data_IF_070306906794
#
_entry.id   IF_070306906794
#
_cell.length_a   1.000
_cell.length_b   1.000
_cell.length_c   1.000
_cell.angle_alpha   90.00
_cell.angle_beta   90.00
_cell.angle_gamma   90.00
#
_symmetry.space_group_name_H-M   'P 1'
#
loop_
_entity.id
_entity.type
_entity.pdbx_description
1 polymer ?
#
# COMPACT_ATOMS: atom_id res chain seq x y z
N UNK A 1 -7.12 15.39 11.77
CA UNK A 1 -6.24 14.66 10.77
C UNK A 1 -6.85 15.27 9.59
N UNK A 2 -6.36 15.34 8.28
CA UNK A 2 -6.34 15.99 7.37
C UNK A 2 -6.37 15.48 6.01
N UNK A 3 -6.07 13.98 5.75
CA UNK A 3 -6.02 13.25 4.23
C UNK A 3 -7.11 12.68 4.38
N UNK A 4 -7.84 12.14 3.65
CA UNK A 4 -8.83 11.30 3.03
C UNK A 4 -8.36 9.63 3.40
N UNK A 5 -9.34 8.87 4.04
CA UNK A 5 -9.09 7.48 4.22
C UNK A 5 -9.78 6.77 3.00
N UNK A 6 -9.03 5.75 2.79
CA UNK A 6 -9.32 4.91 1.67
C UNK A 6 -9.43 3.45 2.00
N UNK A 7 -10.71 2.78 2.27
CA UNK A 7 -10.56 1.10 2.10
C UNK A 7 -9.34 0.23 1.83
N UNK A 8 -8.85 -0.18 2.55
CA UNK A 8 -8.17 -1.56 1.81
C UNK A 8 -8.17 -2.56 2.57
N UNK A 9 -8.18 -3.61 1.30
CA UNK A 9 -8.07 -4.80 2.11
C UNK A 9 -6.31 -5.12 2.28
N UNK A 10 -6.05 -6.17 2.92
CA UNK A 10 -4.67 -6.73 3.40
C UNK A 10 -3.83 -6.77 2.33
N UNK A 11 -3.90 -7.31 1.07
CA UNK A 11 -3.42 -7.92 0.45
C UNK A 11 -3.62 -6.99 -0.55
N UNK A 12 -3.69 -5.61 -0.64
CA UNK A 12 -3.79 -4.83 -1.57
C UNK A 12 -3.00 -3.87 -0.98
N UNK A 13 -3.00 -2.44 -2.07
CA UNK A 13 -2.40 -1.12 -1.44
C UNK A 13 -3.29 0.35 -2.15
N UNK A 14 -2.49 1.27 -1.92
CA UNK A 14 -3.68 2.27 -2.32
C UNK A 14 -2.32 3.39 -2.80
N UNK A 15 -2.34 3.80 -3.79
CA UNK A 15 -1.42 5.08 -4.11
C UNK A 15 -1.94 6.08 -4.64
N UNK A 16 -1.16 7.35 -4.03
CA UNK A 16 -1.56 8.65 -4.41
C UNK A 16 -0.57 9.21 -5.05
N UNK A 17 -0.71 9.30 -6.88
CA UNK A 17 0.15 9.51 -7.50
C UNK A 17 0.48 10.74 -7.21
N UNK A 18 -0.37 11.75 -6.72
CA UNK A 18 -0.10 13.55 -6.85
C UNK A 18 1.46 14.06 -5.81
N UNK A 19 0.86 13.40 -4.92
CA UNK A 19 1.84 13.47 -3.22
C UNK A 19 2.54 11.99 -3.58
N UNK A 20 2.47 11.52 -4.35
CA UNK A 20 3.78 10.02 -4.40
C UNK A 20 3.84 9.32 -3.03
N UNK A 21 2.73 9.10 -2.72
CA UNK A 21 2.22 8.63 -1.50
C UNK A 21 1.72 6.86 -1.50
N UNK A 22 2.35 5.49 -0.94
CA UNK A 22 2.13 4.26 -1.39
C UNK A 22 1.68 3.74 0.00
N UNK A 23 0.44 3.32 0.47
CA UNK A 23 0.25 2.76 1.60
C UNK A 23 -0.55 1.50 1.08
N UNK A 24 -0.11 0.37 2.59
CA UNK A 24 -0.68 -0.67 2.64
C UNK A 24 -0.77 -0.85 4.20
N UNK A 25 -2.33 -1.55 4.31
CA UNK A 25 -2.77 -1.64 5.88
C UNK A 25 -1.75 -3.12 6.30
N UNK A 26 -1.09 -3.53 6.14
CA UNK A 26 -0.17 -5.10 6.85
C UNK A 26 -0.70 -5.82 7.77
N UNK A 27 0.09 -5.39 9.17
CA UNK A 27 -0.85 -6.10 10.29
C UNK A 27 -1.09 -5.62 10.82
N UNK A 28 -1.81 -4.56 10.58
CA UNK A 28 -3.31 -3.59 10.62
C UNK A 28 -4.47 -4.01 10.63
N UNK A 29 -4.63 -4.98 9.69
CA UNK A 29 -5.57 -5.99 9.18
C UNK A 29 -5.57 -7.14 8.76
N UNK A 30 -3.96 -7.74 8.48
CA UNK A 30 -3.20 -8.90 8.32
C UNK A 30 -3.22 -9.98 9.48
N UNK A 31 -3.75 -11.39 8.90
CA UNK A 31 -3.57 -12.56 10.54
C UNK A 31 -2.56 -13.04 10.02
N UNK A 32 -1.35 -12.93 9.15
CA UNK A 32 -0.06 -13.37 9.05
C UNK A 32 0.41 -13.09 7.99
N UNK A 33 1.89 -13.50 7.62
CA UNK A 33 2.43 -13.33 6.96
C UNK A 33 2.14 -13.29 5.27
N UNK A 34 1.73 -14.27 4.98
CA UNK A 34 1.41 -14.73 3.64
C UNK A 34 0.41 -13.81 2.79
N UNK A 35 -0.66 -13.18 4.00
CA UNK A 35 -1.89 -12.43 3.35
C UNK A 35 -0.87 -10.74 3.19
N UNK A 36 -0.13 -10.45 4.22
CA UNK A 36 0.88 -9.13 3.82
C UNK A 36 1.69 -9.44 3.43
N UNK A 37 2.68 -10.10 3.09
CA UNK A 37 3.29 -10.49 1.85
C UNK A 37 2.59 -9.94 0.16
N UNK A 38 1.62 -10.16 -0.01
CA UNK A 38 1.21 -10.07 -1.43
C UNK A 38 1.31 -8.37 -1.38
N UNK A 39 0.52 -7.58 -0.06
CA UNK A 39 0.07 -6.09 -0.41
C UNK A 39 1.04 -5.26 0.14
N UNK A 40 2.29 -5.99 0.47
CA UNK A 40 3.58 -4.86 0.63
C UNK A 40 4.57 -5.04 -0.48
N UNK A 41 4.34 -6.42 -1.29
CA UNK A 41 5.31 -6.80 -3.11
C UNK A 41 4.26 -5.62 -4.06
N UNK A 42 3.37 -5.25 -3.71
CA UNK A 42 2.32 -4.19 -4.50
C UNK A 42 3.00 -3.11 -4.48
N UNK A 43 2.61 -2.50 -3.24
CA UNK A 43 3.07 -1.37 -2.97
C UNK A 43 4.81 -1.05 -3.16
N UNK A 44 5.42 -2.03 -2.82
CA UNK A 44 7.38 -2.07 -3.35
C UNK A 44 7.12 -1.47 -4.81
N UNK A 45 6.60 -2.38 -5.42
CA UNK A 45 6.69 -2.26 -7.15
C UNK A 45 6.11 -1.31 -7.73
N UNK A 46 5.19 0.13 -6.83
CA UNK A 46 4.47 0.86 -7.21
C UNK A 46 5.41 1.86 -6.90
N UNK A 47 6.29 1.78 -5.79
CA UNK A 47 7.06 2.64 -5.09
C UNK A 47 8.39 3.45 -6.02
N UNK A 48 8.88 1.80 -6.67
CA UNK A 48 10.04 1.63 -7.82
C UNK A 48 9.64 2.13 -8.99
N UNK A 49 8.21 2.23 -9.69
CA UNK A 49 7.70 2.52 -10.57
C UNK A 49 7.64 4.40 -10.40
N UNK A 50 6.89 4.80 -9.20
CA UNK A 50 6.94 6.47 -8.58
C UNK A 50 8.29 6.62 -8.75
N UNK A 51 9.59 6.00 -8.82
CA UNK A 51 10.66 6.31 -8.58
C UNK A 51 11.34 6.45 -10.00
N UNK A 52 10.74 5.59 -10.63
CA UNK A 52 11.34 5.76 -12.12
C UNK A 52 10.65 6.64 -13.38
N UNK A 53 9.61 7.01 -12.77
CA UNK A 53 9.11 8.43 -13.55
C UNK A 53 9.20 9.69 -13.34
#
# INVERSE_FOLDING_TARGET
MGAEHIECPVNNFVVDEKYKIVTTPAYMLGPGIKDIAEGIEGLVKAVVELATK
#
